data_IF_118590380558
#
_entry.id   IF_118590380558
#
_cell.length_a   1.000
_cell.length_b   1.000
_cell.length_c   1.000
_cell.angle_alpha   90.00
_cell.angle_beta   90.00
_cell.angle_gamma   90.00
#
_symmetry.space_group_name_H-M   'P 1'
#
loop_
_entity.id
_entity.type
_entity.pdbx_description
1 polymer ?
#
# COMPACT_ATOMS: atom_id res chain seq x y z
N UNK A 1 -7.99 11.27 -4.17
CA UNK A 1 -7.86 10.85 -5.37
C UNK A 1 -9.71 10.68 -6.25
N UNK A 2 -9.39 11.33 -7.15
CA UNK A 2 -11.22 11.37 -7.85
C UNK A 2 -11.13 10.24 -8.88
N UNK A 3 -10.46 9.10 -9.06
CA UNK A 3 -11.04 8.08 -10.06
C UNK A 3 -11.25 6.60 -9.50
N UNK A 4 -12.56 6.41 -9.56
CA UNK A 4 -13.40 4.43 -8.74
C UNK A 4 -12.33 3.89 -9.44
N UNK A 5 -11.89 3.58 -10.47
CA UNK A 5 -10.92 2.58 -11.05
C UNK A 5 -9.40 2.37 -9.88
N UNK A 6 -8.73 3.10 -10.13
CA UNK A 6 -7.76 3.24 -9.10
C UNK A 6 -7.97 3.09 -7.67
N UNK A 7 -8.89 3.35 -7.20
CA UNK A 7 -9.53 2.75 -5.08
C UNK A 7 -9.96 1.43 -5.90
N UNK A 8 -10.49 0.87 -7.01
CA UNK A 8 -10.58 -0.30 -6.73
C UNK A 8 -9.26 -1.04 -7.17
N UNK A 9 -8.60 -0.98 -7.47
CA UNK A 9 -7.26 -1.44 -7.82
C UNK A 9 -6.37 -1.57 -6.26
N UNK A 10 -6.71 -0.34 -5.71
CA UNK A 10 -6.00 -0.35 -3.87
C UNK A 10 -6.51 -1.24 -3.21
N UNK A 11 -8.33 -1.34 -3.22
CA UNK A 11 -8.54 -2.03 -2.04
C UNK A 11 -7.93 -3.46 -2.54
N UNK A 12 -7.92 -3.96 -4.02
CA UNK A 12 -7.66 -4.97 -4.61
C UNK A 12 -6.13 -5.79 -3.89
N UNK A 13 -5.20 -4.66 -4.09
CA UNK A 13 -4.36 -4.77 -3.24
C UNK A 13 -4.28 -5.25 -1.78
N UNK A 14 -4.61 -4.18 -1.03
CA UNK A 14 -4.97 -4.03 0.35
C UNK A 14 -5.88 -5.65 0.82
N UNK A 15 -6.72 -6.05 0.07
CA UNK A 15 -7.66 -7.24 0.01
C UNK A 15 -6.18 -8.46 0.13
N UNK A 16 -5.76 -8.79 -0.97
CA UNK A 16 -4.15 -9.28 -1.25
C UNK A 16 -2.85 -9.59 -0.13
N UNK A 17 -2.41 -8.32 0.13
CA UNK A 17 -2.28 -7.98 1.19
C UNK A 17 -2.60 -8.88 2.92
N UNK A 18 -4.33 -8.92 3.14
CA UNK A 18 -4.53 -9.31 4.30
C UNK A 18 -4.68 -10.76 4.14
N UNK A 19 -5.56 -11.06 2.85
CA UNK A 19 -4.74 -12.63 2.40
C UNK A 19 -3.34 -13.73 2.85
N UNK A 20 -2.69 -12.31 2.52
CA UNK A 20 -1.04 -12.50 2.44
C UNK A 20 -0.85 -13.09 4.06
N UNK A 21 -1.58 -11.83 4.80
CA UNK A 21 -1.10 -12.06 6.66
C UNK A 21 -1.45 -12.66 6.54
N UNK A 22 -2.68 -13.13 6.79
CA UNK A 22 -3.94 -14.21 7.08
C UNK A 22 -3.03 -15.83 6.85
N UNK A 23 -2.49 -16.19 5.97
CA UNK A 23 -1.64 -17.00 5.49
C UNK A 23 -0.63 -17.72 6.07
N UNK A 24 0.39 -16.33 6.40
CA UNK A 24 1.66 -16.39 7.47
C UNK A 24 1.09 -16.77 8.66
N UNK A 25 -0.31 -16.48 9.17
CA UNK A 25 -0.47 -16.50 10.95
C UNK A 25 -0.91 -18.04 10.42
N UNK A 26 -1.59 -18.72 9.69
CA UNK A 26 -1.50 -19.95 9.90
C UNK A 26 -0.50 -20.84 9.66
N UNK A 27 0.83 -20.17 8.61
CA UNK A 27 2.55 -20.75 8.91
C UNK A 27 2.61 -21.01 10.46
N UNK A 28 2.61 -19.65 10.66
CA UNK A 28 3.30 -19.66 12.10
C UNK A 28 2.73 -20.07 13.19
N UNK A 29 1.49 -20.98 13.14
CA UNK A 29 0.45 -21.17 14.16
C UNK A 29 -0.57 -19.92 14.99
N UNK A 30 0.01 -19.38 14.39
CA UNK A 30 -0.65 -17.77 15.55
C UNK A 30 -2.05 -17.68 15.47
N UNK A 31 -2.54 -17.96 16.75
CA UNK A 31 -4.45 -18.32 16.89
C UNK A 31 -5.19 -16.57 16.59
N UNK A 32 -6.49 -17.04 15.79
CA UNK A 32 -6.97 -15.87 16.12
C UNK A 32 -7.58 -15.60 17.33
N UNK A 33 -7.52 -14.41 17.92
CA UNK A 33 -7.70 -13.63 19.26
C UNK A 33 -7.63 -12.48 19.22
N UNK A 34 -8.21 -11.62 20.42
CA UNK A 34 -8.65 -9.92 19.70
C UNK A 34 -7.22 -9.09 19.67
N UNK A 35 -5.99 -9.81 20.14
CA UNK A 35 -4.90 -8.47 19.70
C UNK A 35 -4.33 -9.34 17.98
N UNK A 36 -4.79 -10.47 17.69
CA UNK A 36 -4.56 -10.88 16.05
C UNK A 36 -5.21 -9.86 15.49
N UNK A 37 -6.80 -10.08 15.49
CA UNK A 37 -8.15 -9.06 15.00
C UNK A 37 -7.42 -7.09 14.90
N UNK A 38 -7.12 -7.34 16.29
CA UNK A 38 -6.65 -5.15 16.15
C UNK A 38 -5.79 -4.92 15.10
N UNK A 39 -3.97 -6.32 15.29
CA UNK A 39 -3.16 -6.26 14.00
C UNK A 39 -3.45 -6.57 12.68
N UNK A 40 -4.83 -7.25 12.13
CA UNK A 40 -4.74 -7.44 11.18
C UNK A 40 -6.04 -6.02 10.74
N UNK A 41 -6.49 -5.29 11.60
CA UNK A 41 -7.43 -3.87 11.80
C UNK A 41 -6.12 -2.72 10.89
N UNK A 42 -4.99 -2.84 12.01
CA UNK A 42 -3.74 -2.01 11.42
C UNK A 42 -3.23 -2.39 9.80
N UNK A 43 -3.10 -3.45 9.90
CA UNK A 43 -2.82 -4.33 8.34
C UNK A 43 -3.10 -3.23 7.62
N UNK A 44 -4.74 -3.24 7.41
CA UNK A 44 -5.49 -2.69 6.51
C UNK A 44 -5.09 -0.77 6.33
N UNK A 45 -4.56 0.01 7.63
CA UNK A 45 -4.30 1.18 7.44
C UNK A 45 -3.18 1.48 6.66
N UNK A 46 -1.55 0.24 7.26
CA UNK A 46 -0.38 0.50 6.88
C UNK A 46 -0.29 0.00 5.48
N UNK A 47 -1.15 -0.79 4.71
CA UNK A 47 -1.41 -1.23 3.14
C UNK A 47 -1.67 0.15 2.57
N UNK A 48 -3.14 0.58 2.91
CA UNK A 48 -3.18 2.15 2.43
C UNK A 48 -2.33 3.16 2.12
N UNK A 49 -1.29 2.95 3.23
CA UNK A 49 -0.34 3.98 3.45
C UNK A 49 0.73 3.45 2.19
N UNK A 50 0.98 2.24 1.75
CA UNK A 50 1.74 1.94 1.04
C UNK A 50 1.62 2.05 -0.76
N UNK A 51 0.31 1.81 -0.69
CA UNK A 51 -0.22 1.60 -2.04
C UNK A 51 -0.44 2.96 -2.17
N UNK A 52 -0.89 3.81 -1.43
CA UNK A 52 -1.51 5.86 -1.98
C UNK A 52 -0.47 5.94 -2.31
N UNK A 53 0.51 6.25 -2.12
CA UNK A 53 1.79 6.67 -2.63
C UNK A 53 2.11 6.27 -4.01
N UNK A 54 2.30 5.58 -4.54
CA UNK A 54 2.46 4.79 -5.71
C UNK A 54 1.14 4.92 -6.57
N UNK A 55 0.02 4.92 -5.82
CA UNK A 55 -1.08 5.58 -6.82
C UNK A 55 -1.43 7.18 -7.11
N UNK A 56 -1.11 7.83 -6.05
CA UNK A 56 -0.89 9.16 -6.74
C UNK A 56 -0.17 9.57 -7.33
N UNK A 57 1.51 9.37 -7.13
CA UNK A 57 2.14 9.20 -8.55
C UNK A 57 1.81 8.53 -9.76
N UNK A 58 1.28 7.70 -10.14
CA UNK A 58 0.77 7.21 -11.06
C UNK A 58 -0.48 7.79 -11.35
N UNK A 59 -1.28 8.91 -10.63
CA UNK A 59 -2.12 9.27 -11.57
C UNK A 59 -1.95 10.66 -11.79
N UNK A 60 -0.96 11.36 -11.32
CA UNK A 60 -0.06 12.86 -11.70
C UNK A 60 0.42 12.21 -12.70
N UNK A 61 1.08 11.48 -12.81
CA UNK A 61 2.25 11.06 -14.33
C UNK A 61 1.73 11.21 -15.60
N UNK A 62 2.12 11.79 -16.00
CA UNK A 62 1.44 11.73 -17.95
C UNK A 62 2.60 11.10 -18.82
N UNK A 63 1.73 10.02 -19.57
CA UNK A 63 2.30 9.52 -20.59
C UNK A 63 1.79 7.86 -21.00
N UNK A 64 1.85 7.21 -21.42
CA UNK A 64 1.65 5.70 -21.31
C UNK A 64 1.59 5.20 -20.21
N UNK A 65 0.71 3.84 -20.05
CA UNK A 65 0.87 3.49 -18.84
C UNK A 65 1.79 2.60 -17.93
N UNK A 66 2.65 2.00 -18.77
CA UNK A 66 4.21 1.74 -18.16
C UNK A 66 5.14 2.77 -18.13
N UNK A 67 4.82 3.63 -18.85
CA UNK A 67 6.03 5.49 -18.61
C UNK A 67 5.30 5.86 -16.90
N UNK A 68 3.71 5.82 -16.78
CA UNK A 68 3.74 6.26 -15.74
C UNK A 68 4.01 5.52 -14.49
N UNK A 69 3.60 4.67 -14.71
CA UNK A 69 4.20 3.46 -13.85
C UNK A 69 5.77 3.17 -13.32
N UNK A 70 6.12 3.15 -14.32
CA UNK A 70 8.06 3.83 -14.14
C UNK A 70 7.85 4.98 -13.52
N UNK A 71 7.60 5.94 -13.61
CA UNK A 71 7.45 7.36 -13.06
C UNK A 71 7.34 7.13 -11.75
N UNK A 72 5.81 6.73 -11.30
CA UNK A 72 5.44 6.38 -9.80
C UNK A 72 6.38 6.04 -8.98
N UNK A 73 7.11 4.49 -9.72
CA UNK A 73 7.90 3.85 -8.79
C UNK A 73 9.21 4.50 -8.62
N UNK A 74 9.57 5.38 -9.47
CA UNK A 74 10.98 6.09 -9.31
C UNK A 74 10.95 7.27 -8.78
N UNK A 75 10.14 8.26 -8.92
CA UNK A 75 9.57 9.03 -8.08
C UNK A 75 9.44 8.55 -6.52
N UNK A 76 8.49 7.82 -6.29
CA UNK A 76 7.95 7.41 -4.90
C UNK A 76 8.68 6.25 -4.60
N UNK A 77 9.38 5.22 -5.01
CA UNK A 77 10.19 4.28 -4.51
C UNK A 77 10.94 4.48 -3.33
N UNK A 78 11.87 5.37 -3.82
CA UNK A 78 12.62 5.60 -2.63
C UNK A 78 11.93 6.04 -1.45
N UNK A 79 10.92 7.48 -1.43
CA UNK A 79 10.39 7.65 -0.31
C UNK A 79 9.43 6.90 0.64
N UNK A 80 8.87 5.88 -0.11
CA UNK A 80 8.41 5.04 0.49
C UNK A 80 9.21 3.34 1.03
N UNK A 81 10.24 3.60 0.21
CA UNK A 81 11.11 2.22 1.25
C UNK A 81 12.15 3.04 1.89
N UNK A 82 12.40 3.86 2.06
CA UNK A 82 13.64 4.58 3.21
C UNK A 82 12.14 5.50 4.39
N UNK A 83 11.17 6.15 4.01
CA UNK A 83 10.71 7.04 4.76
C UNK A 83 9.72 5.36 5.40
N UNK A 84 8.59 4.56 4.88
CA UNK A 84 7.65 4.35 4.97
C UNK A 84 8.17 2.87 5.86
N UNK A 85 9.04 2.20 5.06
CA UNK A 85 9.45 0.29 4.98
C UNK A 85 10.90 0.51 6.18
N UNK A 86 11.72 1.22 5.65
CA UNK A 86 12.91 1.48 7.18
C UNK A 86 12.55 1.63 8.64
N UNK A 87 11.45 3.02 8.31
CA UNK A 87 10.98 3.35 9.82
C UNK A 87 9.99 2.09 10.45
N UNK A 88 9.59 1.78 10.11
CA UNK A 88 8.56 0.83 10.34
C UNK A 88 9.53 -0.68 10.89
N UNK A 89 10.29 -0.86 9.82
CA UNK A 89 11.06 -2.55 10.27
C UNK A 89 11.52 -1.69 11.44
N UNK A 90 12.59 -0.54 12.01
CA UNK A 90 13.18 0.01 13.23
C UNK A 90 12.19 -0.59 14.18
N UNK A 91 10.93 0.16 13.95
CA UNK A 91 9.88 0.02 15.24
C UNK A 91 9.86 -2.07 15.27
N UNK A 92 9.63 -2.42 14.53
CA UNK A 92 9.43 -4.10 14.74
C UNK A 92 10.32 -4.66 15.50
N UNK A 93 12.13 -4.25 14.94
CA UNK A 93 13.41 -4.89 15.50
C UNK A 93 13.18 -4.52 17.32
N UNK A 94 12.51 -3.28 17.15
CA UNK A 94 12.52 -3.42 18.75
C UNK A 94 11.50 -4.15 19.90
N UNK A 95 10.72 -4.41 19.14
CA UNK A 95 9.40 -5.69 19.31
C UNK A 95 10.42 -6.82 18.97
N UNK A 96 11.12 -7.34 19.07
CA UNK A 96 12.14 -8.74 18.66
C UNK A 96 12.80 -8.70 20.19
N UNK A 97 13.35 -7.56 20.14
CA UNK A 97 14.10 -7.60 22.26
C UNK A 97 13.24 -7.34 22.88
N UNK A 98 11.92 -7.63 23.24
CA UNK A 98 10.57 -7.33 24.25
C UNK A 98 10.64 -8.97 24.69
N UNK A 99 11.07 -9.17 26.15
CA UNK A 99 10.94 -10.59 27.04
C UNK A 99 10.03 -10.61 27.03
N UNK A 100 8.75 -10.47 26.97
CA UNK A 100 7.27 -10.62 26.21
C UNK A 100 7.10 -11.76 25.18
N UNK A 101 6.91 -13.47 25.90
CA UNK A 101 6.40 -13.78 24.14
C UNK A 101 5.13 -12.92 23.43
N UNK A 102 4.72 -12.13 24.57
CA UNK A 102 3.07 -11.84 23.33
C UNK A 102 3.55 -10.93 22.67
N UNK A 103 4.25 -10.41 22.84
CA UNK A 103 4.77 -8.91 21.84
C UNK A 103 6.17 -9.87 21.02
N UNK A 104 6.30 -10.67 21.35
CA UNK A 104 7.40 -11.34 20.09
C UNK A 104 6.48 -12.12 19.19
N UNK A 105 4.99 -12.77 19.43
CA UNK A 105 4.49 -14.06 19.02
C UNK A 105 3.40 -12.88 17.88
N UNK A 106 2.41 -12.36 18.67
CA UNK A 106 1.52 -11.63 18.02
C UNK A 106 1.74 -9.96 17.65
N UNK A 107 2.77 -9.41 18.13
CA UNK A 107 3.49 -8.02 17.39
C UNK A 107 4.66 -8.26 16.87
N UNK A 108 5.80 -8.51 16.86
CA UNK A 108 6.53 -8.78 16.19
C UNK A 108 6.68 -9.88 14.94
N UNK A 109 5.75 -10.81 15.14
CA UNK A 109 6.06 -11.53 13.59
C UNK A 109 4.77 -11.00 12.79
N UNK A 110 3.77 -10.38 13.35
CA UNK A 110 2.41 -9.88 12.60
C UNK A 110 3.07 -8.20 11.76
N UNK A 111 3.75 -8.04 12.53
CA UNK A 111 4.03 -6.35 12.56
C UNK A 111 5.01 -6.67 11.12
N UNK A 112 6.40 -7.64 11.11
CA UNK A 112 7.46 -7.62 10.52
C UNK A 112 6.85 -8.43 9.10
N UNK A 113 5.28 -8.92 9.36
CA UNK A 113 4.88 -9.82 7.92
C UNK A 113 4.39 -8.81 7.30
N UNK A 114 3.41 -7.92 8.22
CA UNK A 114 2.71 -6.63 6.97
C UNK A 114 3.70 -5.58 6.51
N UNK A 115 5.09 -5.12 7.67
CA UNK A 115 5.61 -4.45 6.45
C UNK A 115 6.24 -5.05 5.28
N UNK A 116 6.33 -6.42 5.20
CA UNK A 116 7.09 -7.37 4.22
C UNK A 116 6.28 -7.64 3.18
N UNK A 117 5.20 -7.79 3.05
CA UNK A 117 3.70 -8.05 2.64
C UNK A 117 3.43 -6.20 1.81
N UNK A 118 2.78 -6.02 2.57
CA UNK A 118 3.12 -4.39 2.37
C UNK A 118 3.41 -3.44 1.25
N UNK A 119 5.21 -3.64 1.25
CA UNK A 119 6.27 -3.24 0.88
C UNK A 119 6.47 -3.87 -0.64
N UNK A 120 5.99 -5.30 -0.56
CA UNK A 120 6.05 -6.43 -1.52
C UNK A 120 4.92 -5.88 -2.42
N UNK A 121 4.01 -5.91 -2.08
CA UNK A 121 2.81 -5.21 -2.97
C UNK A 121 2.46 -4.55 -3.14
N UNK A 122 2.49 -3.09 -2.24
CA UNK A 122 2.84 -2.15 -2.50
C UNK A 122 3.98 -1.44 -3.71
N UNK A 123 4.96 -1.63 -3.62
CA UNK A 123 6.33 -1.52 -4.80
C UNK A 123 6.50 -2.34 -5.68
N UNK A 124 6.02 -3.37 -5.95
CA UNK A 124 6.16 -4.20 -6.92
C UNK A 124 4.76 -4.57 -7.51
N UNK A 125 3.93 -5.38 -6.39
CA UNK A 125 2.60 -5.74 -7.21
C UNK A 125 1.75 -4.65 -8.00
N UNK A 126 1.65 -3.31 -6.74
CA UNK A 126 0.81 -2.47 -7.59
C UNK A 126 1.51 -1.66 -8.81
N UNK A 127 2.33 -1.43 -9.22
CA UNK A 127 2.94 -1.01 -10.52
C UNK A 127 2.64 -1.59 -11.58
N UNK A 128 3.04 -2.88 -11.21
CA UNK A 128 2.52 -3.65 -12.38
C UNK A 128 0.89 -3.87 -12.70
N UNK A 129 0.27 -4.25 -11.73
CA UNK A 129 -1.42 -4.11 -12.16
C UNK A 129 -1.63 -2.63 -12.87
N UNK A 130 -0.77 -1.39 -12.38
CA UNK A 130 -1.22 -0.41 -12.66
C UNK A 130 -0.47 -0.35 -13.99
N UNK A 131 0.38 -0.62 -14.68
CA UNK A 131 1.04 -0.85 -15.80
C UNK A 131 0.13 -1.98 -16.81
N UNK A 132 -0.32 -2.54 -16.44
CA UNK A 132 -2.04 -3.39 -17.15
C UNK A 132 -2.94 -3.01 -17.18
N UNK A 133 -3.68 -2.51 -16.08
CA UNK A 133 -4.85 -2.54 -15.92
C UNK A 133 -5.05 -0.84 -15.29
N UNK A 134 -4.12 0.21 -15.03
CA UNK A 134 -4.51 1.23 -15.04
C UNK A 134 -5.14 2.41 -15.88
N UNK A 135 -6.07 3.31 -15.58
CA UNK A 135 -6.94 4.55 -15.58
C UNK A 135 -5.61 4.96 -17.15
N UNK A 136 -6.03 5.32 -18.21
CA UNK A 136 -5.33 6.07 -19.11
C UNK A 136 -5.47 7.23 -18.74
N UNK A 137 -4.17 7.96 -19.24
CA UNK A 137 -3.87 9.39 -18.81
C UNK A 137 -4.76 10.58 -19.23
N UNK A 138 -5.73 11.28 -18.60
CA UNK A 138 -6.81 12.12 -19.10
C UNK A 138 -7.99 11.19 -18.53
N UNK A 139 -8.60 10.42 -17.46
CA UNK A 139 -9.28 10.22 -17.11
C UNK A 139 -10.63 11.25 -17.11
N UNK A 140 -11.64 10.60 -18.02
CA UNK A 140 -13.28 11.93 -17.50
C UNK A 140 -13.15 13.13 -16.10
N UNK A 141 -12.42 12.59 -15.29
CA UNK A 141 -12.47 13.13 -13.80
C UNK A 141 -11.54 14.53 -13.80
N UNK A 142 -10.46 13.75 -14.52
CA UNK A 142 -9.44 14.63 -14.80
C UNK A 142 -9.96 15.73 -16.18
N UNK A 143 -10.44 15.59 -16.69
CA UNK A 143 -11.55 16.83 -17.67
C UNK A 143 -12.58 17.76 -17.05
N UNK A 144 -13.23 17.00 -16.12
CA UNK A 144 -14.47 17.43 -15.13
C UNK A 144 -13.79 18.69 -14.40
N UNK A 145 -12.76 17.79 -13.28
CA UNK A 145 -11.66 18.37 -13.11
C UNK A 145 -10.84 20.13 -13.28
N UNK A 146 -10.94 19.75 -14.48
CA UNK A 146 -10.01 21.17 -15.44
C UNK A 146 -11.09 21.75 -15.98
N UNK A 147 -12.22 21.33 -16.17
CA UNK A 147 -13.70 21.99 -16.70
C UNK A 147 -14.36 23.02 -15.73
N UNK A 148 -14.28 22.23 -14.20
CA UNK A 148 -14.72 23.31 -13.13
C UNK A 148 -13.96 24.18 -12.85
N UNK A 149 -12.50 24.04 -12.67
CA UNK A 149 -11.49 25.37 -12.33
C UNK A 149 -11.33 25.91 -13.59
N UNK A 150 -11.69 26.03 -15.08
CA UNK A 150 -11.67 26.89 -16.00
C UNK A 150 -13.18 27.66 -16.04
N UNK A 151 -14.23 27.26 -15.38
CA UNK A 151 -15.74 27.93 -15.29
C UNK A 151 -15.71 28.69 -13.23
N UNK A 152 -14.24 28.40 -12.55
CA UNK A 152 -14.89 29.01 -11.34
C UNK A 152 -13.68 30.71 -11.50
N UNK A 153 -13.03 30.35 -12.54
CA UNK A 153 -12.30 32.14 -12.63
C UNK A 153 -13.00 33.19 -13.91
N UNK A 154 -14.23 32.55 -14.21
CA UNK A 154 -15.23 33.73 -15.24
C UNK A 154 -15.95 34.14 -14.27
#
# INVERSE_FOLDING_TARGET
MGNPWMTCIILITVVMIEATLVGVMSLWSISLNAISIVNMAMCIGISIEFCSHIAFAFDEAKGTRNERAYKALVEMGPSVFSGITLTKFVGVAVLYFSPSALFQIYYFRMYLTIVIAGALHGMAFLPVILSLVGPPSGSIFTRIRLWRKGNAIQ
#
